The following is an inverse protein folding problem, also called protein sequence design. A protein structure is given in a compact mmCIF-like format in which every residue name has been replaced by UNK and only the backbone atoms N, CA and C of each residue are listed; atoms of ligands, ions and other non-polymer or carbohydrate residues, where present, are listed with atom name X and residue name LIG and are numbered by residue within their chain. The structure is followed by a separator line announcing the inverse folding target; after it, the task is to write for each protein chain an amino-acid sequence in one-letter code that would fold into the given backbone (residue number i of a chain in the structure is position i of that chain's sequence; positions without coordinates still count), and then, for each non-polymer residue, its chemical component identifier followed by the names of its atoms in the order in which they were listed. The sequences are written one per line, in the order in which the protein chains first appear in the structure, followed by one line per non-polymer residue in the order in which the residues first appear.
data_IF_736794699585
#
_entry.id   IF_736794699585
#
_cell.length_a   1.000
_cell.length_b   1.000
_cell.length_c   1.000
_cell.angle_alpha   90.00
_cell.angle_beta   90.00
_cell.angle_gamma   90.00
#
_symmetry.space_group_name_H-M   'P 1'
#
loop_
_entity.id
_entity.type
_entity.pdbx_description
1 polymer ?
#
# COMPACT_ATOMS: atom_id res chain seq x y z
N UNK A 1 -3.88 -13.80 -3.10
CA UNK A 1 -2.60 -12.15 -2.84
C UNK A 1 -1.60 -11.97 -3.04
N UNK A 2 -1.35 -12.92 -3.28
CA UNK A 2 0.23 -13.08 -4.14
C UNK A 2 0.15 -12.65 -5.36
N UNK A 3 -0.28 -12.64 -5.95
CA UNK A 3 -0.56 -12.11 -7.57
C UNK A 3 -0.91 -11.14 -7.32
N UNK A 4 -1.50 -10.49 -6.74
CA UNK A 4 -2.01 -8.95 -6.78
C UNK A 4 -0.09 -8.29 -6.41
N UNK A 5 0.38 -8.53 -5.86
CA UNK A 5 1.51 -8.01 -5.02
C UNK A 5 2.19 -7.88 -6.24
N UNK A 6 2.38 -9.51 -6.80
CA UNK A 6 3.67 -9.62 -8.37
C UNK A 6 2.81 -8.86 -9.52
N UNK A 7 1.66 -8.12 -9.90
CA UNK A 7 1.23 -7.51 -10.39
C UNK A 7 2.00 -6.17 -10.54
N UNK A 8 1.76 -5.44 -9.16
CA UNK A 8 2.79 -4.20 -9.02
C UNK A 8 3.87 -3.87 -8.97
N UNK A 9 4.83 -5.49 -9.44
CA UNK A 9 6.18 -5.13 -9.55
C UNK A 9 6.77 -5.23 -11.30
N UNK A 10 5.46 -5.87 -12.11
CA UNK A 10 5.32 -5.88 -13.44
C UNK A 10 5.63 -5.30 -14.17
N UNK A 11 5.52 -4.06 -14.31
CA UNK A 11 5.75 -2.96 -15.17
C UNK A 11 6.87 -2.19 -15.18
N UNK A 12 7.66 -2.54 -16.27
CA UNK A 12 8.77 -1.77 -16.49
C UNK A 12 10.03 -2.52 -16.03
N UNK A 13 10.73 -3.27 -17.01
CA UNK A 13 11.75 -3.65 -17.00
C UNK A 13 13.07 -2.98 -18.23
N UNK A 14 13.06 -1.69 -17.23
CA UNK A 14 14.42 -0.91 -18.16
C UNK A 14 15.77 -1.53 -17.66
N UNK A 15 16.78 -2.03 -18.20
CA UNK A 15 18.36 -2.95 -17.57
C UNK A 15 18.20 -1.77 -16.33
N UNK A 16 18.43 -3.31 -15.30
CA UNK A 16 19.26 -2.73 -14.18
C UNK A 16 17.73 -2.06 -12.81
N UNK A 17 16.67 -1.04 -13.22
CA UNK A 17 15.91 -0.57 -12.92
C UNK A 17 14.53 -1.24 -13.17
N UNK A 18 13.88 -1.53 -11.87
CA UNK A 18 12.50 -2.00 -11.18
C UNK A 18 11.69 -1.02 -10.59
N UNK A 19 10.18 -0.85 -11.27
CA UNK A 19 9.51 0.53 -10.50
C UNK A 19 8.59 -0.58 -10.01
N UNK A 20 7.96 0.06 -8.97
CA UNK A 20 7.21 -1.41 -8.19
C UNK A 20 5.94 -0.09 -7.49
N UNK A 21 4.75 -0.26 -7.22
CA UNK A 21 3.75 0.25 -6.63
C UNK A 21 3.29 1.82 -8.00
N UNK A 22 2.84 1.09 -9.01
CA UNK A 22 2.32 2.18 -9.97
C UNK A 22 3.74 3.08 -10.33
N UNK A 23 4.60 2.94 -10.32
CA UNK A 23 6.09 3.86 -10.84
C UNK A 23 6.28 4.33 -9.25
N UNK A 24 5.71 4.64 -8.23
CA UNK A 24 5.86 5.30 -7.31
C UNK A 24 7.40 4.81 -6.25
N UNK A 25 7.94 3.71 -6.66
CA UNK A 25 9.01 3.71 -5.66
C UNK A 25 9.84 2.24 -6.83
N UNK A 26 11.11 2.74 -7.21
CA UNK A 26 12.12 2.41 -7.98
C UNK A 26 13.41 1.59 -6.75
N UNK A 27 13.54 0.30 -7.47
CA UNK A 27 14.76 -0.90 -6.91
C UNK A 27 15.62 -0.36 -8.36
N UNK A 28 16.75 -0.10 -8.35
CA UNK A 28 18.33 -0.03 -9.31
C UNK A 28 19.21 -0.72 -8.71
N UNK A 29 19.58 -1.54 -9.49
CA UNK A 29 20.53 -2.20 -9.51
C UNK A 29 21.29 -1.43 -10.09
N UNK A 30 22.90 -0.65 -9.55
CA UNK A 30 24.22 -0.16 -10.52
C UNK A 30 25.19 -1.66 -10.25
N UNK A 31 25.79 -2.12 -11.48
CA UNK A 31 27.37 -2.38 -10.98
C UNK A 31 28.15 -1.48 -10.84
N UNK A 32 28.74 -1.70 -9.68
CA UNK A 32 30.26 -0.81 -9.32
C UNK A 32 31.35 -1.10 -10.18
N UNK A 33 32.55 0.24 -10.69
CA UNK A 33 33.52 -0.38 -11.56
C UNK A 33 34.23 -1.35 -10.59
N UNK A 34 34.45 -1.75 -9.40
CA UNK A 34 34.96 -2.45 -8.84
C UNK A 34 34.49 -3.63 -8.89
N UNK A 35 33.41 -4.24 -9.53
CA UNK A 35 32.60 -5.21 -9.60
C UNK A 35 31.56 -5.74 -8.21
N UNK A 36 31.63 -4.86 -7.64
CA UNK A 36 30.63 -4.85 -6.18
C UNK A 36 28.91 -4.57 -7.29
N UNK A 37 28.41 -5.02 -6.47
CA UNK A 37 26.56 -4.81 -7.30
C UNK A 37 25.94 -4.18 -6.04
N UNK A 38 25.67 -3.02 -6.42
CA UNK A 38 24.92 -2.09 -5.99
C UNK A 38 23.76 -1.74 -5.64
N UNK A 39 22.66 -2.11 -4.64
CA UNK A 39 21.15 -1.60 -4.39
C UNK A 39 20.93 -0.18 -3.81
N UNK A 40 20.34 0.22 -4.99
CA UNK A 40 19.96 1.76 -4.57
C UNK A 40 18.20 1.76 -4.60
N UNK A 41 17.64 2.10 -3.47
CA UNK A 41 16.40 1.88 -3.36
C UNK A 41 15.56 3.61 -3.41
N UNK A 42 14.65 4.00 -3.83
CA UNK A 42 13.85 5.04 -3.83
C UNK A 42 12.78 5.56 -4.38
N UNK A 43 12.09 6.55 -4.05
CA UNK A 43 10.69 7.43 -4.65
C UNK A 43 11.25 8.03 -6.05
N UNK A 44 10.71 7.64 -6.92
CA UNK A 44 10.44 8.40 -8.47
C UNK A 44 8.81 8.79 -8.32
N UNK A 45 7.74 8.54 -7.90
CA UNK A 45 6.53 9.61 -7.79
C UNK A 45 5.88 9.15 -6.43
N UNK A 46 5.76 10.27 -5.55
CA UNK A 46 4.91 10.11 -4.03
C UNK A 46 3.47 9.80 -4.49
N UNK A 47 3.21 10.41 -5.69
CA UNK A 47 1.45 10.78 -5.66
C UNK A 47 1.01 9.22 -5.24
N UNK A 48 1.21 8.13 -6.46
CA UNK A 48 0.37 6.80 -5.54
C UNK A 48 0.37 6.52 -4.43
N UNK A 49 1.42 6.81 -3.69
CA UNK A 49 1.92 6.23 -2.63
C UNK A 49 1.04 6.88 -1.36
N UNK A 50 0.62 8.41 -1.73
CA UNK A 50 -0.20 9.33 -1.36
C UNK A 50 -1.29 8.79 -1.35
N UNK A 51 -2.15 8.46 -2.43
CA UNK A 51 -3.18 8.49 -2.82
C UNK A 51 -3.88 6.67 -2.19
N UNK A 52 -2.72 5.98 -1.80
CA UNK A 52 -2.76 4.82 -1.26
C UNK A 52 -3.37 4.63 0.15
N UNK A 53 -2.46 5.21 0.83
CA UNK A 53 -2.15 6.01 2.39
C UNK A 53 -3.90 6.66 2.74
N UNK A 54 -4.29 7.92 1.80
CA UNK A 54 -5.56 8.29 2.02
C UNK A 54 -6.76 7.75 1.78
N UNK A 55 -6.79 6.56 0.97
CA UNK A 55 -7.89 5.75 0.35
C UNK A 55 -7.63 4.65 1.53
N UNK A 56 -6.40 3.99 2.17
CA UNK A 56 -6.82 3.09 3.35
C UNK A 56 -7.24 3.39 4.98
N UNK A 57 -6.97 5.01 4.86
CA UNK A 57 -7.51 5.76 5.87
C UNK A 57 -8.60 6.08 6.22
N UNK A 58 -9.27 6.36 4.81
CA UNK A 58 -10.78 6.65 4.20
C UNK A 58 -11.08 5.19 4.78
N UNK A 59 -10.97 4.35 4.44
CA UNK A 59 -11.31 2.70 4.68
C UNK A 59 -11.54 2.42 6.24
N UNK A 60 -10.53 2.64 6.60
CA UNK A 60 -9.82 2.26 8.29
C UNK A 60 -11.55 3.15 8.79
N UNK A 61 -11.49 4.37 8.48
CA UNK A 61 -12.58 4.99 8.88
C UNK A 61 -13.38 5.17 9.19
N UNK A 62 -14.43 4.27 7.72
CA UNK A 62 -15.44 3.55 7.30
C UNK A 62 -15.87 2.54 8.41
N UNK A 63 -15.05 1.69 8.14
CA UNK A 63 -14.99 0.44 8.84
C UNK A 63 -15.57 0.66 10.59
N UNK A 64 -14.91 1.59 11.29
CA UNK A 64 -15.06 2.31 12.33
C UNK A 64 -16.09 3.00 12.64
N UNK A 65 -16.45 3.69 11.94
CA UNK A 65 -18.15 4.52 11.91
C UNK A 65 -19.02 3.38 11.99
N UNK A 66 -19.43 1.71 11.12
CA UNK A 66 -19.90 0.95 10.78
C UNK A 66 -20.08 0.29 11.83
N UNK A 67 -18.95 0.04 12.63
CA UNK A 67 -18.97 -0.68 13.89
C UNK A 67 -19.13 -0.16 15.14
N UNK A 68 -19.08 1.14 15.20
CA UNK A 68 -19.82 2.14 16.18
C UNK A 68 -21.32 2.18 16.17
N UNK A 69 -21.82 2.15 14.93
CA UNK A 69 -23.22 1.91 14.62
C UNK A 69 -24.00 0.76 15.47
N UNK A 70 -23.29 -0.41 14.71
CA UNK A 70 -23.54 -1.85 15.33
C UNK A 70 -23.49 -1.84 16.55
N UNK A 71 -22.58 -0.97 17.26
CA UNK A 71 -22.76 -1.71 18.94
C UNK A 71 -23.50 -0.75 19.66
N UNK A 72 -23.55 0.75 19.22
CA UNK A 72 -24.73 1.34 19.70
C UNK A 72 -26.23 1.10 19.37
N UNK A 73 -26.64 0.19 18.38
CA UNK A 73 -27.75 -0.65 18.30
C UNK A 73 -27.75 -1.83 19.24
N UNK A 74 -26.70 -2.73 19.12
CA UNK A 74 -26.28 -3.71 19.99
C UNK A 74 -26.55 -3.08 21.54
N UNK A 75 -26.07 -1.94 22.10
CA UNK A 75 -26.43 -1.09 23.08
C UNK A 75 -27.74 -1.29 23.45
N UNK A 76 -28.58 -0.76 22.37
CA UNK A 76 -29.98 -0.37 22.97
C UNK A 76 -30.76 -1.79 22.39
N UNK A 77 -30.94 -2.87 22.14
CA UNK A 77 -31.19 -3.62 21.80
C UNK A 77 -31.32 -4.64 23.44
N UNK A 78 -30.09 -4.82 23.72
CA UNK A 78 -29.55 -5.33 25.26
C UNK A 78 -30.15 -4.03 26.75
N UNK A 79 -30.67 -2.99 26.50
CA UNK A 79 -30.98 -1.85 27.19
C UNK A 79 -32.98 -1.90 27.22
N UNK A 80 -33.06 -2.96 26.09
CA UNK A 80 -34.81 -2.99 26.24
C UNK A 80 -35.10 -4.19 26.58
N UNK A 81 -34.43 -5.20 26.72
CA UNK A 81 -34.33 -6.62 27.19
C UNK A 81 -34.15 -7.07 28.62
N UNK A 82 -33.98 -6.15 29.13
CA UNK A 82 -33.81 -5.65 30.86
C UNK A 82 -35.34 -5.20 30.94
#
# INVERSE_FOLDING_TARGET
MATAIWLMFAGGSTEGRRLGFFDSVFVEVRQSADGATQLGTGINDPLPLVLAVVVATVFILAVFAVHDSLLERRRHLLAQAE
#
